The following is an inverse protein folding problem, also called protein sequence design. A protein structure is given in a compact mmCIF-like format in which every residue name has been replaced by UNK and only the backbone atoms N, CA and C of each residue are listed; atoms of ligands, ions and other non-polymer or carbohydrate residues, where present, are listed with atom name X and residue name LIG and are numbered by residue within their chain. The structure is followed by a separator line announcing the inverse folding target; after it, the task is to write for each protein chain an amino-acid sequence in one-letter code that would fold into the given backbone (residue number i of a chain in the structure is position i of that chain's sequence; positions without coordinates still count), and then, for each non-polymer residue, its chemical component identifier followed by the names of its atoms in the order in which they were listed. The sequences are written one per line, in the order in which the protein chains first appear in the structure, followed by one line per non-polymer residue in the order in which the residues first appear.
data_IF_866065893409
#
_entry.id   IF_866065893409
#
_cell.length_a   1.000
_cell.length_b   1.000
_cell.length_c   1.000
_cell.angle_alpha   90.00
_cell.angle_beta   90.00
_cell.angle_gamma   90.00
#
_symmetry.space_group_name_H-M   'P 1'
#
loop_
_entity.id
_entity.type
_entity.pdbx_description
1 polymer ?
#
# COMPACT_ATOMS: atom_id res chain seq x y z
N UNK A 1 -7.57 29.44 -2.15
CA UNK A 1 -6.79 28.85 -1.09
C UNK A 1 -7.10 27.89 -0.98
N UNK A 2 -6.38 26.43 -1.37
CA UNK A 2 -7.10 25.34 -1.29
C UNK A 2 -7.19 25.05 0.22
N UNK A 3 -8.19 24.28 0.97
CA UNK A 3 -8.65 23.98 2.31
C UNK A 3 -7.80 22.79 2.33
N UNK A 4 -7.31 22.41 3.76
CA UNK A 4 -6.28 21.35 3.81
C UNK A 4 -7.37 19.56 4.00
N UNK A 5 -8.45 20.24 4.06
CA UNK A 5 -9.84 19.04 3.78
C UNK A 5 -9.68 18.58 2.76
N UNK A 6 -9.41 19.62 1.06
CA UNK A 6 -9.35 19.65 0.05
C UNK A 6 -8.04 18.93 -0.69
N UNK A 7 -6.95 19.08 0.05
CA UNK A 7 -5.92 18.43 -0.31
C UNK A 7 -5.60 17.40 0.06
N UNK A 8 -6.49 16.98 1.66
CA UNK A 8 -6.64 15.21 2.26
C UNK A 8 -6.90 14.05 1.08
N UNK A 9 -8.61 14.78 0.31
CA UNK A 9 -8.88 14.22 -1.09
C UNK A 9 -8.28 14.30 -1.84
N UNK A 10 -7.84 15.11 -2.66
CA UNK A 10 -6.92 15.27 -3.59
C UNK A 10 -5.67 14.16 -3.51
N UNK A 11 -4.83 14.24 -2.46
CA UNK A 11 -3.86 13.51 -1.57
C UNK A 11 -4.25 11.91 -1.71
N UNK A 12 -5.62 11.47 -1.08
CA UNK A 12 -5.72 9.61 -1.23
C UNK A 12 -6.35 9.53 -2.18
N UNK A 13 -6.93 10.13 -3.17
CA UNK A 13 -7.58 9.91 -4.59
C UNK A 13 -5.77 9.33 -5.38
N UNK A 14 -5.10 10.65 -5.32
CA UNK A 14 -3.78 10.30 -5.76
C UNK A 14 -2.76 8.94 -5.42
N UNK A 15 -3.38 8.96 -4.44
CA UNK A 15 -2.48 7.30 -3.58
C UNK A 15 -3.30 6.05 -4.04
N UNK A 16 -4.85 6.23 -3.93
CA UNK A 16 -5.22 5.74 -4.38
C UNK A 16 -5.38 4.81 -6.18
N UNK A 17 -5.41 6.10 -6.75
CA UNK A 17 -5.64 5.87 -8.11
C UNK A 17 -4.10 5.16 -8.82
N UNK A 18 -2.67 5.77 -8.08
CA UNK A 18 -1.56 5.26 -8.22
C UNK A 18 -1.46 3.54 -7.55
N UNK A 19 -1.95 3.71 -6.51
CA UNK A 19 -2.27 1.97 -6.13
C UNK A 19 -2.43 0.73 -7.07
N UNK A 20 -4.04 1.39 -7.35
CA UNK A 20 -4.74 0.49 -8.72
C UNK A 20 -3.90 0.25 -9.81
N UNK A 21 -2.97 1.62 -10.07
CA UNK A 21 -2.16 0.84 -11.30
C UNK A 21 -1.52 -0.12 -11.29
N UNK A 22 -0.58 0.53 -10.32
CA UNK A 22 0.26 -0.77 -9.63
C UNK A 22 0.01 -2.13 -9.44
N UNK A 23 -1.45 -2.17 -9.20
CA UNK A 23 -1.64 -3.93 -8.63
C UNK A 23 -2.11 -4.51 -10.06
N UNK A 24 -2.93 -3.86 -10.98
CA UNK A 24 -3.47 -4.21 -12.09
C UNK A 24 -1.98 -4.39 -13.38
N UNK A 25 -0.89 -3.74 -13.14
CA UNK A 25 0.31 -3.47 -13.56
C UNK A 25 0.99 -5.01 -13.09
N UNK A 26 0.90 -5.41 -12.08
CA UNK A 26 1.79 -6.25 -11.36
C UNK A 26 0.69 -7.75 -11.84
N UNK A 27 -0.78 -7.52 -11.60
CA UNK A 27 -1.56 -8.64 -12.07
C UNK A 27 -1.21 -8.63 -13.60
N UNK A 28 -1.14 -8.10 -14.69
CA UNK A 28 -0.52 -8.48 -15.45
C UNK A 28 0.63 -8.57 -16.46
N UNK A 29 1.72 -8.58 -15.13
CA UNK A 29 2.98 -9.75 -14.62
C UNK A 29 2.80 -10.76 -13.89
N UNK A 30 2.03 -11.08 -13.54
CA UNK A 30 1.78 -12.07 -13.00
C UNK A 30 1.01 -13.48 -13.89
N UNK A 31 0.02 -12.74 -14.95
CA UNK A 31 -0.40 -13.20 -16.09
C UNK A 31 0.46 -13.09 -17.21
N UNK A 32 2.26 -12.93 -17.01
CA UNK A 32 2.88 -12.81 -18.37
C UNK A 32 2.25 -12.04 -19.49
N UNK A 33 1.54 -11.22 -19.19
CA UNK A 33 0.82 -10.17 -20.15
C UNK A 33 1.79 -8.87 -20.44
N UNK A 34 2.87 -8.46 -21.73
CA UNK A 34 2.82 -6.99 -22.05
C UNK A 34 4.17 -7.10 -20.80
N UNK A 35 4.93 -7.82 -20.01
CA UNK A 35 6.03 -7.85 -19.61
C UNK A 35 6.91 -7.04 -18.87
N UNK A 36 7.36 -6.23 -20.50
CA UNK A 36 8.19 -5.03 -19.82
C UNK A 36 7.59 -4.30 -19.57
N UNK A 37 6.19 -3.96 -20.41
CA UNK A 37 5.60 -2.44 -19.90
C UNK A 37 5.01 -2.51 -18.39
N UNK A 38 4.54 -3.81 -18.46
CA UNK A 38 3.72 -3.95 -17.48
C UNK A 38 4.58 -3.93 -16.12
N UNK A 39 5.97 -4.40 -16.01
CA UNK A 39 7.03 -4.34 -15.26
C UNK A 39 7.45 -2.33 -14.62
N UNK A 40 7.84 -2.08 -15.62
CA UNK A 40 8.14 -0.44 -16.01
C UNK A 40 6.73 0.03 -14.79
N UNK A 41 5.83 -0.27 -15.26
CA UNK A 41 4.00 0.50 -14.74
C UNK A 41 4.08 0.37 -13.21
N UNK A 42 4.10 -1.19 -13.31
CA UNK A 42 3.86 -1.22 -11.46
C UNK A 42 4.72 -0.64 -10.66
N UNK A 43 6.18 -1.01 -11.44
CA UNK A 43 6.93 0.03 -10.10
C UNK A 43 7.04 1.40 -10.19
N UNK A 44 6.73 2.01 -11.15
CA UNK A 44 6.78 3.47 -11.18
C UNK A 44 5.46 4.27 -10.16
N UNK A 45 4.36 3.29 -10.45
CA UNK A 45 2.80 3.39 -9.95
C UNK A 45 2.98 3.33 -8.98
N UNK A 46 3.92 2.28 -8.41
CA UNK A 46 4.08 1.60 -6.90
C UNK A 46 5.11 2.83 -6.41
N UNK A 47 6.01 3.32 -6.44
CA UNK A 47 7.27 4.29 -5.89
C UNK A 47 6.20 6.07 -6.72
N UNK A 48 5.21 6.48 -7.10
CA UNK A 48 4.60 7.41 -7.24
C UNK A 48 3.28 7.38 -6.04
N UNK A 49 2.48 6.21 -5.92
CA UNK A 49 2.24 5.83 -4.58
C UNK A 49 2.49 6.23 -3.16
N UNK A 50 3.77 5.73 -3.43
CA UNK A 50 4.68 5.59 -1.91
C UNK A 50 5.29 7.11 -1.67
N UNK A 51 5.52 8.01 -2.69
CA UNK A 51 5.44 9.49 -2.64
C UNK A 51 4.57 10.37 -2.36
N UNK A 52 3.18 9.55 -2.63
CA UNK A 52 2.13 10.34 -2.78
C UNK A 52 1.60 9.93 -0.89
N UNK A 53 1.73 8.93 -0.38
CA UNK A 53 1.49 8.73 0.70
C UNK A 53 1.75 9.52 2.11
N UNK A 54 2.66 10.25 2.02
CA UNK A 54 3.01 11.28 3.27
C UNK A 54 2.46 12.33 3.50
N UNK A 55 2.13 12.58 1.43
CA UNK A 55 1.18 14.04 1.68
C UNK A 55 -0.36 13.56 1.82
N UNK A 56 -0.88 12.51 1.72
CA UNK A 56 -2.25 12.16 2.54
C UNK A 56 -2.69 11.72 3.92
N UNK A 57 -1.16 11.67 4.25
CA UNK A 57 -1.27 11.33 5.88
C UNK A 57 -0.97 12.97 6.53
N UNK A 58 0.26 13.77 5.98
CA UNK A 58 -0.24 14.83 6.49
C UNK A 58 -0.90 15.70 6.75
N UNK A 59 -2.23 16.12 5.26
CA UNK A 59 -3.13 16.40 5.16
C UNK A 59 -4.43 15.90 5.26
N UNK A 60 -4.24 14.82 6.28
CA UNK A 60 -5.05 14.09 6.81
C UNK A 60 -5.04 14.81 8.54
N UNK A 61 -4.09 14.47 8.75
CA UNK A 61 -3.53 15.10 10.33
C UNK A 61 -4.29 16.63 10.62
N UNK A 62 -3.53 17.42 9.60
CA UNK A 62 -4.46 19.06 10.17
C UNK A 62 -5.62 18.94 9.59
N UNK A 63 -6.35 18.33 8.63
CA UNK A 63 -8.11 18.34 8.27
C UNK A 63 -8.57 17.39 9.58
N UNK A 64 -8.35 16.68 10.54
CA UNK A 64 -8.84 16.32 11.26
C UNK A 64 -10.00 17.44 12.87
N UNK A 65 -10.76 17.43 13.22
CA UNK A 65 -11.36 18.39 14.18
C UNK A 65 -11.02 17.44 15.29
N UNK A 66 -11.23 16.61 15.44
CA UNK A 66 -11.42 16.04 16.97
C UNK A 66 -10.22 15.23 17.16
N UNK A 67 -8.97 15.40 16.52
CA UNK A 67 -7.43 14.55 16.62
C UNK A 67 -7.71 12.98 16.86
N UNK A 68 -6.56 11.73 17.27
CA UNK A 68 -6.82 10.76 16.87
C UNK A 68 -7.39 10.30 18.13
N UNK A 69 -8.82 9.97 18.51
CA UNK A 69 -9.50 9.62 19.04
C UNK A 69 -9.41 7.83 18.90
N UNK A 70 -8.21 7.66 19.55
CA UNK A 70 -8.65 6.26 20.38
C UNK A 70 -9.04 4.66 19.97
N UNK A 71 -9.55 4.89 18.40
CA UNK A 71 -10.24 3.67 18.13
C UNK A 71 -9.23 3.01 17.32
N UNK A 72 -9.27 1.48 17.96
CA UNK A 72 -8.72 0.01 17.43
C UNK A 72 -8.98 0.08 16.06
N UNK A 73 -9.49 1.29 15.38
CA UNK A 73 -9.88 0.82 13.59
C UNK A 73 -8.32 1.75 12.95
N UNK A 74 -8.05 2.88 13.86
CA UNK A 74 -6.78 3.76 13.45
C UNK A 74 -6.11 2.97 13.71
N UNK A 75 -5.33 2.17 14.66
CA UNK A 75 -4.50 1.58 15.16
C UNK A 75 -3.98 0.89 13.82
N UNK A 76 -5.21 -0.40 13.56
CA UNK A 76 -5.39 -1.01 12.24
C UNK A 76 -5.03 -0.56 10.80
N UNK A 77 -5.24 0.91 10.67
CA UNK A 77 -4.99 1.89 9.30
C UNK A 77 -3.37 1.78 9.62
N UNK A 78 -2.68 2.59 10.32
CA UNK A 78 -1.79 2.80 10.91
C UNK A 78 -0.68 0.97 10.39
N UNK A 79 -0.82 0.50 11.31
CA UNK A 79 -0.56 -1.28 11.28
C UNK A 79 -0.29 -1.89 9.33
N UNK A 80 -1.71 -1.22 8.47
CA UNK A 80 -1.83 -1.76 7.54
C UNK A 80 -1.03 -1.39 6.91
N UNK A 81 -1.11 0.50 7.08
CA UNK A 81 -0.22 1.40 6.22
C UNK A 81 1.02 1.27 6.34
N UNK A 82 1.93 0.32 7.68
CA UNK A 82 3.36 0.46 7.76
C UNK A 82 3.94 -1.09 6.90
N UNK A 83 2.72 -1.84 7.02
CA UNK A 83 2.91 -3.05 6.56
C UNK A 83 2.75 -2.74 4.99
N UNK A 84 2.09 -2.44 4.27
CA UNK A 84 2.15 -2.18 2.90
C UNK A 84 3.40 -1.10 2.14
N UNK A 85 3.57 0.38 3.02
CA UNK A 85 4.82 0.69 2.77
C UNK A 85 6.01 -0.10 3.14
N UNK A 86 6.16 -0.63 3.63
CA UNK A 86 7.60 -1.77 4.04
C UNK A 86 7.34 -2.97 2.82
N UNK A 87 6.51 -3.40 2.42
CA UNK A 87 6.26 -4.36 1.35
C UNK A 87 6.90 -3.64 -0.17
N UNK A 88 6.31 -2.66 -0.23
CA UNK A 88 6.64 -1.74 -1.89
C UNK A 88 7.74 -1.09 -1.57
N UNK A 89 8.52 -0.45 -0.49
CA UNK A 89 9.82 -0.57 -0.59
C UNK A 89 10.68 -1.85 -0.40
N UNK A 90 10.02 -2.85 -0.13
CA UNK A 90 10.73 -3.91 -0.44
C UNK A 90 10.90 -5.17 -1.92
N UNK A 91 9.20 -4.45 -2.33
CA UNK A 91 9.29 -4.66 -4.06
C UNK A 91 10.55 -3.82 -4.70
N UNK A 92 10.70 -2.54 -4.81
CA UNK A 92 11.43 -1.61 -5.46
C UNK A 92 12.66 -1.86 -5.00
N UNK A 93 13.43 -1.83 -3.83
CA UNK A 93 14.88 -2.16 -3.50
C UNK A 93 15.49 -3.56 -4.56
N UNK A 94 14.24 -4.93 -4.23
CA UNK A 94 14.68 -6.29 -5.38
C UNK A 94 14.62 -5.72 -6.42
N UNK A 95 13.44 -4.87 -6.84
CA UNK A 95 13.96 -4.66 -8.37
C UNK A 95 14.65 -3.82 -8.95
N UNK A 96 15.82 -2.36 -7.84
CA UNK A 96 16.43 -1.67 -8.18
C UNK A 96 17.61 -3.04 -8.07
N UNK A 97 17.95 -3.67 -7.42
CA UNK A 97 18.96 -4.71 -7.31
C UNK A 97 19.09 -5.83 -8.06
N UNK A 98 17.47 -6.15 -8.57
CA UNK A 98 17.64 -7.15 -9.34
C UNK A 98 16.58 -7.10 -10.84
N UNK A 99 17.34 -6.55 -11.97
CA UNK A 99 16.20 -5.74 -13.00
C UNK A 99 15.86 -7.20 -13.95
N UNK A 100 16.36 -8.18 -13.60
CA UNK A 100 15.90 -9.27 -14.16
C UNK A 100 14.35 -9.79 -13.81
N UNK A 101 13.85 -9.23 -12.48
CA UNK A 101 12.80 -10.24 -11.71
C UNK A 101 11.55 -10.18 -12.52
N UNK A 102 11.22 -9.72 -13.67
CA UNK A 102 10.00 -8.96 -14.14
C UNK A 102 9.35 -10.39 -14.60
N UNK A 103 9.61 -11.80 -14.63
CA UNK A 103 9.71 -12.89 -15.01
C UNK A 103 8.87 -13.86 -13.56
N UNK A 104 9.67 -13.58 -12.28
CA UNK A 104 8.86 -14.01 -11.73
C UNK A 104 7.63 -13.57 -10.96
N UNK A 105 6.58 -14.73 -10.75
CA UNK A 105 5.45 -14.53 -10.54
C UNK A 105 5.45 -14.33 -9.09
N UNK A 106 5.70 -14.73 -8.26
CA UNK A 106 6.18 -14.51 -6.81
C UNK A 106 6.56 -13.03 -6.30
N UNK A 107 7.24 -11.81 -6.80
CA UNK A 107 7.62 -11.53 -6.83
C UNK A 107 5.86 -9.99 -7.18
N UNK A 108 5.72 -10.66 -8.39
CA UNK A 108 3.79 -9.99 -9.14
C UNK A 108 3.04 -10.17 -7.95
N UNK A 109 2.96 -11.51 -7.37
CA UNK A 109 2.08 -11.43 -6.43
C UNK A 109 2.53 -10.88 -4.79
N UNK A 110 3.67 -10.75 -4.43
CA UNK A 110 3.71 -9.71 -3.67
C UNK A 110 3.58 -8.55 -3.52
N UNK A 111 3.93 -7.87 -4.94
CA UNK A 111 2.94 -6.44 -5.14
C UNK A 111 1.48 -6.66 -5.07
N UNK A 112 0.92 -7.51 -5.79
CA UNK A 112 -1.01 -7.25 -5.66
C UNK A 112 -0.92 -7.33 -4.08
N UNK A 113 -0.51 -7.91 -3.46
CA UNK A 113 -0.60 -8.26 -1.92
C UNK A 113 -0.57 -6.57 -1.05
N UNK A 114 0.86 -6.08 -1.84
CA UNK A 114 1.43 -4.55 -0.98
C UNK A 114 0.00 -3.95 -1.16
N UNK A 115 0.02 -3.94 -2.47
CA UNK A 115 -1.49 -3.04 -3.21
C UNK A 115 -2.83 -3.35 -2.43
N UNK A 116 -3.08 -4.57 -2.56
CA UNK A 116 -4.25 -5.28 -1.25
C UNK A 116 -4.40 -4.34 -0.29
N UNK A 117 -3.05 -4.38 0.40
CA UNK A 117 -3.13 -3.73 1.79
C UNK A 117 -3.43 -2.35 2.31
N UNK A 118 -2.86 -1.93 0.81
CA UNK A 118 -3.37 -0.22 0.45
C UNK A 118 -4.80 -0.06 -0.01
N UNK A 119 -5.48 -0.72 -0.62
CA UNK A 119 -6.89 -0.90 -0.89
C UNK A 119 -7.47 -0.57 0.39
N UNK A 120 -7.26 -1.93 1.02
CA UNK A 120 -7.70 -2.27 2.71
C UNK A 120 -7.95 -1.34 3.23
N UNK A 121 -6.84 -0.40 3.52
CA UNK A 121 -6.30 0.77 4.25
C UNK A 121 -7.18 1.51 3.73
N UNK A 122 -7.31 2.20 2.22
CA UNK A 122 -7.53 3.50 2.18
C UNK A 122 -9.53 3.29 1.95
N UNK A 123 -10.11 1.80 2.15
CA UNK A 123 -11.46 1.56 2.24
C UNK A 123 -11.61 1.82 4.13
N UNK A 124 -10.69 1.66 4.92
CA UNK A 124 -11.01 2.25 6.43
C UNK A 124 -11.12 3.67 6.68
N UNK A 125 -10.13 4.03 5.42
CA UNK A 125 -10.24 5.74 5.31
C UNK A 125 -11.68 5.85 4.98
N UNK A 126 -12.05 5.78 3.68
CA UNK A 126 -13.79 6.69 3.93
C UNK A 126 -14.62 5.87 4.33
N UNK A 127 -14.68 4.93 4.68
CA UNK A 127 -15.77 4.97 6.27
C UNK A 127 -15.59 6.12 6.99
N UNK A 128 -14.74 6.20 7.37
CA UNK A 128 -14.59 7.25 8.36
C UNK A 128 -14.71 9.14 7.85
N UNK A 129 -14.58 9.30 6.96
CA UNK A 129 -15.10 10.44 6.02
C UNK A 129 -16.25 10.68 5.59
N UNK A 130 -16.53 9.30 4.77
CA UNK A 130 -18.12 9.46 4.04
C UNK A 130 -18.84 8.63 4.75
N UNK A 131 -18.71 7.52 5.62
CA UNK A 131 -19.26 6.61 6.09
C UNK A 131 -19.73 5.32 5.03
N UNK A 132 -19.02 5.38 3.51
CA UNK A 132 -18.67 4.47 2.71
C UNK A 132 -17.70 3.64 2.44
N UNK A 133 -18.03 2.05 2.42
CA UNK A 133 -17.00 1.11 2.60
C UNK A 133 -16.83 0.64 1.23
N UNK A 134 -16.01 0.41 0.21
CA UNK A 134 -15.52 -0.85 -0.89
C UNK A 134 -15.37 -2.56 -0.34
N UNK A 135 -15.23 -2.53 0.99
CA UNK A 135 -16.02 -3.76 1.70
C UNK A 135 -17.26 -4.11 2.24
N UNK A 136 -18.46 -3.60 2.00
CA UNK A 136 -19.73 -3.77 2.67
C UNK A 136 -19.58 -5.20 3.39
N UNK A 137 -19.29 -6.10 3.19
CA UNK A 137 -19.11 -7.65 3.42
C UNK A 137 -18.04 -7.54 4.61
N UNK A 138 -17.72 -7.15 5.16
CA UNK A 138 -16.69 -6.92 6.59
C UNK A 138 -17.81 -6.19 7.41
N UNK A 139 -18.02 -7.27 8.90
CA UNK A 139 -18.84 -7.12 9.77
C UNK A 139 -18.84 -5.46 10.26
N UNK A 140 -19.44 -4.20 10.41
CA UNK A 140 -19.11 -3.22 10.80
C UNK A 140 -18.92 -2.69 11.75
N UNK A 141 -19.34 -3.55 12.66
CA UNK A 141 -19.48 -3.76 14.88
C UNK A 141 -18.27 -4.13 15.22
N UNK A 142 -17.20 -4.61 14.64
CA UNK A 142 -15.98 -5.23 14.67
C UNK A 142 -14.78 -4.65 14.37
N UNK A 143 -14.02 -4.00 14.70
CA UNK A 143 -12.76 -3.22 14.73
C UNK A 143 -11.85 -4.55 14.81
N UNK A 144 -12.12 -5.52 13.17
CA UNK A 144 -11.19 -6.64 13.06
C UNK A 144 -9.31 -5.61 13.67
N UNK A 145 -9.24 -5.84 14.59
CA UNK A 145 -7.17 -5.36 14.81
C UNK A 145 -7.01 -6.78 14.18
N UNK A 146 -5.77 -5.68 12.97
CA UNK A 146 -4.89 -6.18 12.10
C UNK A 146 -4.03 -7.55 12.87
N UNK A 147 -4.27 -8.94 12.82
CA UNK A 147 -3.60 -9.85 13.36
C UNK A 147 -2.13 -9.39 13.83
N UNK A 148 -1.48 -8.85 15.21
CA UNK A 148 -0.19 -8.04 15.05
C UNK A 148 0.87 -9.37 14.62
N UNK A 149 0.35 -11.01 14.80
CA UNK A 149 0.94 -11.99 14.28
C UNK A 149 0.98 -11.80 12.77
N UNK A 150 0.25 -11.58 11.57
CA UNK A 150 0.33 -11.40 10.65
C UNK A 150 1.59 -9.83 10.04
N UNK A 151 1.16 -8.59 10.92
CA UNK A 151 2.04 -7.66 10.75
C UNK A 151 3.25 -8.30 10.88
N UNK A 152 3.67 -8.96 12.16
CA UNK A 152 5.21 -9.35 12.09
C UNK A 152 5.37 -10.43 10.87
N UNK A 153 4.84 -11.37 11.17
CA UNK A 153 5.24 -12.26 9.12
C UNK A 153 5.26 -11.25 8.01
N UNK A 154 4.55 -10.23 7.78
CA UNK A 154 4.83 -9.63 7.06
C UNK A 154 6.15 -8.28 6.99
N UNK A 155 6.52 -8.18 7.84
CA UNK A 155 7.93 -7.56 8.33
C UNK A 155 8.79 -8.47 8.56
N UNK A 156 8.52 -9.25 8.42
CA UNK A 156 9.96 -10.55 8.29
C UNK A 156 9.69 -10.94 7.07
N UNK A 157 8.83 -11.31 6.47
CA UNK A 157 9.03 -11.24 5.05
C UNK A 157 9.63 -9.65 3.97
N UNK A 158 9.69 -8.77 4.61
CA UNK A 158 10.05 -7.64 4.19
C UNK A 158 11.64 -7.81 4.47
N UNK A 159 12.09 -7.88 6.18
CA UNK A 159 13.37 -8.09 5.83
C UNK A 159 14.16 -8.70 5.34
N UNK A 160 13.34 -10.60 4.90
CA UNK A 160 14.25 -11.54 4.42
C UNK A 160 14.10 -11.18 2.76
N UNK A 161 13.02 -10.46 2.37
CA UNK A 161 13.62 -9.94 0.82
C UNK A 161 14.40 -8.87 1.00
N UNK A 162 14.82 -8.09 1.86
CA UNK A 162 16.04 -6.70 1.68
C UNK A 162 17.48 -7.71 1.87
N UNK A 163 17.26 -8.58 2.65
CA UNK A 163 18.19 -9.49 3.28
C UNK A 163 18.65 -10.12 2.26
N UNK A 164 17.71 -10.97 1.54
CA UNK A 164 18.45 -11.81 0.40
C UNK A 164 18.70 -10.95 -0.38
N UNK A 165 18.57 -9.73 -0.98
CA UNK A 165 19.22 -8.81 -1.93
C UNK A 165 20.20 -8.17 -1.50
N UNK A 166 20.80 -8.42 -0.09
CA UNK A 166 22.32 -7.79 0.40
C UNK A 166 23.31 -9.34 -0.07
N UNK A 167 22.35 -10.49 0.15
CA UNK A 167 23.82 -11.74 0.04
C UNK A 167 24.15 -11.63 -1.42
N UNK A 168 23.25 -11.60 -2.51
CA UNK A 168 23.88 -11.48 -4.16
C UNK A 168 24.66 -10.58 -4.24
N UNK A 169 25.14 -9.49 -3.59
CA UNK A 169 26.19 -8.82 -3.68
C UNK A 169 27.69 -9.16 -3.24
N UNK A 170 28.29 -10.26 -2.92
CA UNK A 170 29.34 -10.89 -2.39
C UNK A 170 29.75 -11.95 -2.76
#
# INVERSE_FOLDING_TARGET
MISWSTLHVIGTELVVGTFVLSGIAFLMLFLQKGIHSSDIVAHWALFAGLMFTPLAIFSGISASPNGPEGSVMLFNKFLLSCAAVGLSVGLLWNRYQNQLIHMNRIHALFGMAAVCLILITASFGGMYTRGESLTPFLPKDVAYVFPVWASIILLIMGLIMAGKSAIEHR
#
